data_IF_826276557023
#
_entry.id   IF_826276557023
#
_cell.length_a   1.000
_cell.length_b   1.000
_cell.length_c   1.000
_cell.angle_alpha   90.00
_cell.angle_beta   90.00
_cell.angle_gamma   90.00
#
_symmetry.space_group_name_H-M   'P 1'
#
loop_
_entity.id
_entity.type
_entity.pdbx_description
1 polymer ?
#
# COMPACT_ATOMS: atom_id res chain seq x y z
N UNK A 1 -20.30 0.45 14.90
CA UNK A 1 -19.34 0.31 13.71
C UNK A 1 -17.82 0.47 14.13
N UNK A 2 -17.06 -0.91 14.00
CA UNK A 2 -15.47 -0.49 14.84
C UNK A 2 -14.58 0.26 14.65
N UNK A 3 -14.10 1.14 15.52
CA UNK A 3 -13.31 2.35 15.34
C UNK A 3 -12.00 2.01 14.69
N UNK A 4 -11.86 0.87 14.90
CA UNK A 4 -10.61 0.13 14.35
C UNK A 4 -10.53 -0.23 12.59
N UNK A 5 -12.04 -0.15 12.66
CA UNK A 5 -12.22 -0.73 11.09
C UNK A 5 -12.26 0.88 10.21
N UNK A 6 -12.25 1.83 10.79
CA UNK A 6 -12.19 3.02 10.60
C UNK A 6 -10.93 3.62 10.01
N UNK A 7 -10.33 3.73 11.37
CA UNK A 7 -8.94 3.59 11.22
C UNK A 7 -8.13 3.49 10.07
N UNK A 8 -8.03 1.49 9.98
CA UNK A 8 -7.00 0.90 9.00
C UNK A 8 -7.76 1.87 7.44
N UNK A 9 -9.32 1.82 7.62
CA UNK A 9 -9.81 2.33 5.90
C UNK A 9 -8.72 3.90 5.77
N UNK A 10 -8.58 4.70 6.35
CA UNK A 10 -8.20 5.92 6.59
C UNK A 10 -6.52 5.74 5.84
N UNK A 11 -5.71 4.58 6.70
CA UNK A 11 -4.51 4.15 6.19
C UNK A 11 -4.57 3.48 5.06
N UNK A 12 -5.56 2.66 4.38
CA UNK A 12 -5.21 2.33 3.09
C UNK A 12 -5.80 3.22 2.45
N UNK A 13 -6.92 4.52 2.17
CA UNK A 13 -6.78 5.44 1.02
C UNK A 13 -5.96 6.46 1.22
N UNK A 14 -5.21 6.93 2.28
CA UNK A 14 -4.10 7.89 2.52
C UNK A 14 -2.72 7.16 1.47
N UNK A 15 -2.69 5.23 1.51
CA UNK A 15 -1.94 4.55 1.13
C UNK A 15 -1.38 4.98 -0.52
N UNK A 16 -3.04 4.57 -0.83
CA UNK A 16 -3.52 4.49 -2.29
C UNK A 16 -3.63 6.12 -3.13
N UNK A 17 -3.55 6.86 -2.20
CA UNK A 17 -3.26 8.71 -3.11
C UNK A 17 -1.99 8.62 -2.94
N UNK A 18 -1.40 9.03 -1.50
CA UNK A 18 0.22 8.90 -1.06
C UNK A 18 1.07 7.87 -3.10
N UNK A 19 0.81 7.17 -3.65
CA UNK A 19 1.54 6.56 -4.37
C UNK A 19 0.96 7.09 -5.59
N UNK A 20 -0.29 7.29 -5.70
CA UNK A 20 -0.69 8.46 -7.00
C UNK A 20 0.06 9.46 -7.15
N UNK A 21 0.49 10.31 -6.09
CA UNK A 21 1.63 11.06 -5.93
C UNK A 21 2.91 11.03 -6.44
N UNK A 22 3.30 10.13 -5.61
CA UNK A 22 4.77 9.51 -5.84
C UNK A 22 4.78 8.83 -7.75
N UNK A 23 3.73 8.46 -8.50
CA UNK A 23 3.95 7.77 -9.60
C UNK A 23 3.99 9.22 -10.59
N UNK A 24 3.20 10.32 -10.16
CA UNK A 24 2.68 11.42 -10.77
C UNK A 24 4.54 12.13 -11.06
N UNK A 25 5.30 12.05 -10.08
CA UNK A 25 6.68 12.74 -9.53
C UNK A 25 7.48 11.86 -9.60
N UNK A 26 7.87 10.13 -10.08
CA UNK A 26 8.56 9.29 -9.89
C UNK A 26 10.02 9.85 -9.17
N UNK A 27 10.66 11.20 -9.81
CA UNK A 27 12.02 11.58 -9.47
C UNK A 27 11.88 12.58 -8.35
N UNK A 28 10.49 12.99 -7.55
CA UNK A 28 10.44 14.02 -6.82
C UNK A 28 11.48 12.91 -5.18
N UNK A 29 12.99 13.88 -4.94
CA UNK A 29 13.79 13.52 -4.18
C UNK A 29 13.30 12.28 -2.65
N UNK A 30 11.82 13.29 -2.46
CA UNK A 30 11.05 13.30 -1.09
C UNK A 30 10.41 11.82 -1.36
N UNK A 31 10.41 11.45 -2.22
CA UNK A 31 9.43 9.93 -2.35
C UNK A 31 10.14 8.73 -1.50
N UNK A 32 11.26 8.58 -1.76
CA UNK A 32 11.74 7.33 -0.49
C UNK A 32 11.40 7.75 0.80
N UNK A 33 11.63 8.79 1.22
CA UNK A 33 11.07 9.21 2.64
C UNK A 33 9.61 9.21 3.00
N UNK A 34 8.53 9.36 1.94
CA UNK A 34 7.37 9.17 1.82
C UNK A 34 7.16 7.57 1.33
N UNK A 35 7.55 6.64 0.95
CA UNK A 35 7.64 5.48 1.24
C UNK A 35 8.18 4.78 2.14
N UNK A 36 9.49 4.95 3.02
CA UNK A 36 9.73 5.01 4.41
C UNK A 36 8.26 4.74 5.06
N UNK A 37 8.02 6.23 5.86
CA UNK A 37 6.67 6.34 5.89
C UNK A 37 5.71 5.40 6.06
N UNK A 38 5.36 4.71 5.15
CA UNK A 38 4.49 3.80 4.09
C UNK A 38 4.33 2.52 4.68
N UNK A 39 5.61 2.00 4.61
CA UNK A 39 6.05 0.95 5.37
C UNK A 39 6.42 0.91 6.49
N UNK A 40 6.57 1.89 7.59
CA UNK A 40 7.44 1.59 9.02
C UNK A 40 5.41 1.76 9.61
N UNK A 41 4.28 2.51 8.87
CA UNK A 41 2.85 2.30 9.29
C UNK A 41 2.29 1.33 8.72
N UNK A 42 2.65 0.45 7.90
CA UNK A 42 2.24 -0.94 7.03
C UNK A 42 3.33 -2.10 8.44
N UNK A 43 4.29 -2.03 9.26
CA UNK A 43 4.54 -3.06 9.78
C UNK A 43 3.95 -2.73 11.44
N UNK A 44 3.61 -0.97 11.74
CA UNK A 44 2.79 -0.58 12.90
C UNK A 44 1.45 -1.46 13.30
N UNK A 45 0.94 -1.20 12.17
CA UNK A 45 -0.33 -1.53 11.84
C UNK A 45 -0.68 -3.22 11.71
N UNK A 46 0.51 -4.07 11.47
CA UNK A 46 0.71 -5.48 11.11
C UNK A 46 0.88 -5.88 13.29
N UNK A 47 1.45 -5.50 13.50
CA UNK A 47 1.99 -5.33 14.98
C UNK A 47 0.51 -5.12 15.68
N UNK A 48 0.04 -4.80 14.91
CA UNK A 48 -1.34 -4.27 16.01
C UNK A 48 -1.38 -2.89 17.02
N UNK A 49 -0.35 -2.37 16.67
CA UNK A 49 0.35 -1.55 17.34
C UNK A 49 -0.71 -0.03 17.38
N UNK A 50 -0.71 0.62 18.57
CA UNK A 50 -1.83 1.74 18.55
C UNK A 50 -1.26 2.88 18.15
N UNK A 51 -1.75 2.69 16.67
CA UNK A 51 -1.45 3.85 15.12
C UNK A 51 -2.83 4.60 14.89
N UNK A 52 -2.19 6.09 14.54
CA UNK A 52 -3.59 6.98 14.68
C UNK A 52 -3.49 8.10 13.23
N UNK A 53 -4.40 7.32 12.03
CA UNK A 53 -3.65 7.98 11.30
C UNK A 53 -4.14 9.80 11.06
N UNK A 54 -4.06 10.45 11.84
CA UNK A 54 -4.02 11.76 12.36
C UNK A 54 -2.13 12.47 12.43
N UNK A 55 -1.82 11.44 13.05
CA UNK A 55 0.14 11.42 13.48
C UNK A 55 0.69 10.69 12.35
N UNK A 56 -0.13 10.10 11.62
CA UNK A 56 0.81 9.23 9.84
C UNK A 56 0.40 10.58 9.13
N UNK A 57 -0.78 11.66 9.08
CA UNK A 57 -0.96 12.34 7.91
C UNK A 57 0.35 13.70 8.72
N UNK A 58 0.30 13.93 9.63
CA UNK A 58 1.39 14.76 10.46
C UNK A 58 2.80 14.96 9.91
N UNK A 59 3.54 13.18 9.98
CA UNK A 59 4.48 12.81 9.25
C UNK A 59 4.37 13.20 8.05
N UNK A 60 3.79 12.74 7.09
CA UNK A 60 3.75 12.48 5.44
C UNK A 60 3.75 14.07 5.36
N UNK A 61 3.26 15.12 5.72
CA UNK A 61 3.29 16.36 5.26
C UNK A 61 5.01 17.18 5.94
N UNK A 62 5.18 16.67 6.64
CA UNK A 62 6.37 17.32 7.54
C UNK A 62 7.67 16.89 6.51
N UNK A 63 7.42 15.46 5.93
CA UNK A 63 8.24 14.94 4.87
C UNK A 63 8.69 15.79 3.84
N UNK A 64 7.23 16.41 3.56
CA UNK A 64 7.22 17.75 2.31
C UNK A 64 7.40 19.14 2.62
N UNK A 65 7.50 19.37 3.83
CA UNK A 65 6.88 20.52 4.49
C UNK A 65 7.47 22.25 3.99
N UNK A 66 8.85 21.81 3.22
CA UNK A 66 9.23 22.58 2.20
C UNK A 66 9.21 22.58 0.53
N UNK A 67 8.16 21.92 0.36
CA UNK A 67 7.43 21.97 -1.16
C UNK A 67 6.71 22.41 -1.08
N UNK A 68 6.01 23.57 -1.07
CA UNK A 68 4.14 23.93 -1.32
C UNK A 68 3.28 23.58 -2.06
N UNK A 69 3.87 23.28 -3.67
CA UNK A 69 2.54 22.45 -4.45
C UNK A 69 2.73 20.58 -3.64
N UNK A 70 3.52 19.93 -3.56
CA UNK A 70 3.47 18.62 -2.97
C UNK A 70 2.47 18.54 -1.92
N UNK A 71 2.66 19.56 -0.78
CA UNK A 71 2.55 19.84 0.71
C UNK A 71 1.16 19.95 0.25
N UNK A 72 0.32 20.41 -1.11
CA UNK A 72 -1.22 20.95 -1.26
C UNK A 72 -1.65 19.61 -1.48
N UNK A 73 -0.87 18.74 -2.70
CA UNK A 73 -1.19 17.94 -3.14
C UNK A 73 -1.66 16.52 -1.87
N UNK A 74 -0.60 16.38 -1.36
CA UNK A 74 -0.99 15.26 0.20
C UNK A 74 -1.52 15.61 1.05
N UNK A 75 -1.81 17.20 1.24
CA UNK A 75 -2.83 17.45 2.29
C UNK A 75 -4.20 16.83 1.38
N UNK A 76 -4.46 17.19 0.18
CA UNK A 76 -5.58 17.26 -0.48
C UNK A 76 -5.95 15.51 -0.44
N UNK A 77 -4.68 15.22 -0.64
CA UNK A 77 -4.80 13.48 -0.67
C UNK A 77 -5.08 12.79 0.67
N UNK A 78 -5.11 13.50 1.41
CA UNK A 78 -4.59 13.06 3.06
C UNK A 78 -6.18 13.23 3.94
N UNK A 79 -6.65 13.94 3.46
CA UNK A 79 -8.68 14.38 3.39
C UNK A 79 -8.97 13.30 3.25
N UNK A 80 -9.34 12.25 4.56
CA UNK A 80 -10.34 11.05 4.22
C UNK A 80 -11.99 11.65 4.70
N UNK A 81 -12.98 11.44 3.48
CA UNK A 81 -14.41 12.54 4.23
C UNK A 81 -15.02 11.16 4.67
N UNK A 82 -16.30 11.55 5.58
CA UNK A 82 -17.28 10.40 6.26
C UNK A 82 -17.85 9.73 5.37
N UNK A 83 -18.21 10.05 3.86
CA UNK A 83 -18.88 8.80 2.84
C UNK A 83 -17.73 7.95 2.79
N UNK A 84 -16.19 7.74 2.70
CA UNK A 84 -15.20 7.01 2.58
C UNK A 84 -15.70 5.92 3.23
N UNK A 85 -15.83 4.33 2.30
CA UNK A 85 -16.26 2.74 2.48
C UNK A 85 -15.09 2.39 4.03
N UNK A 86 -16.41 2.34 4.93
CA UNK A 86 -15.76 1.79 5.73
C UNK A 86 -15.61 0.66 5.87
N UNK A 87 -14.40 -0.25 5.62
CA UNK A 87 -13.77 -1.52 5.42
C UNK A 87 -14.57 -2.74 6.32
N UNK A 88 -14.69 -3.97 6.02
CA UNK A 88 -14.82 -5.23 6.96
C UNK A 88 -13.79 -6.28 6.68
N UNK A 89 -13.23 -6.09 5.76
CA UNK A 89 -11.96 -7.00 4.97
C UNK A 89 -10.44 -6.45 5.79
N UNK A 90 -10.52 -6.64 7.27
CA UNK A 90 -9.34 -6.94 7.57
C UNK A 90 -8.44 -7.97 7.85
N UNK A 91 -9.52 -9.13 7.81
CA UNK A 91 -8.23 -10.10 7.73
C UNK A 91 -7.50 -10.71 6.29
N UNK A 92 -7.91 -9.98 5.58
CA UNK A 92 -7.29 -9.44 4.20
C UNK A 92 -6.14 -8.35 3.78
N UNK A 93 -6.78 -7.21 4.52
CA UNK A 93 -5.77 -6.19 4.63
C UNK A 93 -4.29 -6.23 5.61
N UNK A 94 -5.34 -7.50 6.27
CA UNK A 94 -3.69 -7.65 7.28
C UNK A 94 -2.34 -8.94 6.78
N UNK A 95 -3.04 -9.44 5.79
CA UNK A 95 -2.41 -10.70 4.60
C UNK A 95 -1.10 -9.82 3.97
N UNK A 96 -1.90 -8.61 3.48
CA UNK A 96 -1.35 -7.84 2.12
C UNK A 96 -0.37 -6.70 2.45
N UNK A 97 -0.61 -6.31 4.10
CA UNK A 97 0.28 -4.68 4.37
C UNK A 97 1.92 -5.18 4.10
N UNK A 98 2.17 -6.73 4.11
CA UNK A 98 3.63 -6.86 4.17
C UNK A 98 3.80 -6.77 2.62
N UNK A 99 2.92 -6.99 1.64
CA UNK A 99 3.18 -6.59 0.16
C UNK A 99 2.87 -5.40 -0.06
N UNK A 100 2.47 -4.25 0.61
CA UNK A 100 2.54 -2.96 0.34
C UNK A 100 3.99 -2.22 1.06
N UNK A 101 4.31 -2.75 2.11
CA UNK A 101 5.36 -2.40 2.79
C UNK A 101 7.00 -2.80 2.04
N UNK A 102 6.39 -4.44 1.29
CA UNK A 102 8.06 -4.53 0.46
C UNK A 102 8.25 -4.16 -0.44
N UNK A 103 7.08 -3.82 -1.34
CA UNK A 103 7.05 -3.39 -2.43
C UNK A 103 7.51 -1.61 -2.16
N UNK A 104 7.07 -1.00 -1.65
CA UNK A 104 7.74 0.64 -0.85
C UNK A 104 8.98 0.67 -0.49
N UNK A 105 9.91 -0.39 -0.07
CA UNK A 105 11.09 -0.56 0.50
C UNK A 105 12.01 -0.70 -0.49
N UNK A 106 10.90 -1.98 -1.85
CA UNK A 106 12.01 -1.82 -3.06
C UNK A 106 11.68 -0.95 -3.98
N UNK A 107 10.54 0.13 -4.28
CA UNK A 107 10.51 1.36 -4.93
C UNK A 107 11.53 2.10 -4.45
N UNK A 108 11.76 2.32 -3.06
CA UNK A 108 13.10 2.95 -2.60
C UNK A 108 14.42 2.88 -2.59
N UNK A 109 14.81 1.25 -3.28
CA UNK A 109 16.02 0.59 -3.71
C UNK A 109 16.21 0.95 -5.06
N UNK A 110 15.29 0.60 -5.97
CA UNK A 110 15.20 1.32 -7.47
C UNK A 110 15.19 3.24 -7.28
N UNK A 111 14.50 3.75 -6.45
CA UNK A 111 14.93 5.21 -6.55
C UNK A 111 16.19 5.47 -6.61
N UNK A 112 16.64 4.96 -5.56
CA UNK A 112 18.28 5.02 -5.07
C UNK A 112 19.35 4.97 -6.04
N UNK A 113 18.78 3.14 -6.58
CA UNK A 113 19.62 3.37 -7.54
C UNK A 113 19.40 3.94 -8.87
N UNK A 114 18.75 5.11 -9.33
CA UNK A 114 17.99 5.75 -10.20
C UNK A 114 17.41 4.86 -11.55
N UNK A 115 17.25 3.58 -11.07
CA UNK A 115 15.81 2.57 -11.93
C UNK A 115 14.76 3.36 -11.97
N UNK A 116 14.53 4.91 -12.64
CA UNK A 116 13.25 5.56 -12.57
C UNK A 116 12.26 4.63 -13.09
N UNK A 117 12.83 4.00 -14.48
CA UNK A 117 11.36 3.27 -15.12
C UNK A 117 11.09 1.83 -14.17
N UNK A 118 11.89 1.48 -13.78
CA UNK A 118 11.35 0.29 -12.63
C UNK A 118 10.85 0.55 -11.24
N UNK A 119 11.41 1.77 -10.95
CA UNK A 119 10.41 2.64 -10.06
C UNK A 119 9.02 3.01 -10.19
N UNK A 120 8.82 3.81 -11.43
CA UNK A 120 7.64 4.14 -11.75
C UNK A 120 6.29 2.63 -12.31
N UNK A 121 7.06 1.87 -13.10
CA UNK A 121 6.52 0.68 -12.98
C UNK A 121 6.18 -0.80 -11.90
N UNK A 122 7.16 -0.23 -10.76
CA UNK A 122 6.51 -0.72 -9.73
C UNK A 122 5.42 0.01 -8.53
N UNK A 123 5.49 1.34 -8.55
CA UNK A 123 4.50 2.23 -8.18
C UNK A 123 3.28 1.73 -8.57
N UNK A 124 3.45 1.96 -9.99
CA UNK A 124 2.03 1.67 -11.41
C UNK A 124 1.39 0.51 -10.61
N UNK A 125 2.41 -0.34 -10.74
CA UNK A 125 1.32 -2.05 -10.14
C UNK A 125 0.77 -2.19 -8.88
N UNK A 126 1.51 -1.22 -7.83
CA UNK A 126 1.03 -1.47 -6.36
C UNK A 126 0.10 -0.38 -5.96
N UNK A 127 -0.02 0.73 -6.78
CA UNK A 127 -0.25 1.98 -6.21
C UNK A 127 -2.21 1.68 -5.86
N UNK A 128 -3.06 0.74 -6.90
CA UNK A 128 -4.03 0.77 -6.52
C UNK A 128 -4.35 -0.45 -5.57
N UNK A 129 -3.71 -1.15 -5.19
CA UNK A 129 -3.82 -2.52 -3.80
C UNK A 129 -4.48 -1.89 -3.14
N UNK A 130 -4.10 -0.76 -2.33
CA UNK A 130 -4.70 -0.47 -0.95
C UNK A 130 -5.91 -0.22 -0.60
N UNK A 131 -6.70 0.29 -1.87
CA UNK A 131 -7.98 0.75 -2.16
C UNK A 131 -8.88 -0.36 -2.54
N UNK A 132 -8.44 -1.14 -3.15
CA UNK A 132 -8.95 -2.66 -3.85
C UNK A 132 -9.36 -3.42 -2.28
N UNK A 133 -7.98 -3.69 -1.73
CA UNK A 133 -8.32 -4.25 -0.09
C UNK A 133 -9.56 -3.43 0.45
N UNK A 134 -9.40 -2.15 0.07
CA UNK A 134 -10.78 -1.97 1.08
C UNK A 134 -12.14 -1.99 0.63
N UNK A 135 -12.41 -2.17 -0.54
CA UNK A 135 -13.20 -2.26 -1.53
C UNK A 135 -13.65 -4.24 -1.57
N UNK A 136 -14.18 -5.00 -0.64
CA UNK A 136 -13.99 -5.72 -0.19
C UNK A 136 -14.90 -7.04 -1.29
N UNK A 137 -16.00 -6.35 -1.63
CA UNK A 137 -16.44 -6.79 -2.79
C UNK A 137 -16.13 -7.02 -4.04
N UNK A 138 -15.28 -6.32 -4.71
CA UNK A 138 -14.26 -5.89 -5.66
C UNK A 138 -13.19 -6.76 -5.79
N UNK A 139 -12.23 -7.45 -4.49
CA UNK A 139 -11.39 -7.37 -4.19
C UNK A 139 -11.26 -9.05 -4.79
N UNK A 140 -10.29 -9.53 -6.08
CA UNK A 140 -9.89 -10.26 -6.06
C UNK A 140 -8.59 -10.97 -6.12
N UNK A 141 -7.90 -11.65 -5.66
CA UNK A 141 -6.25 -11.45 -5.12
C UNK A 141 -5.89 -12.10 -6.29
N UNK A 142 -6.12 -13.04 -7.09
CA UNK A 142 -5.71 -13.89 -8.19
C UNK A 142 -5.34 -12.73 -9.40
N UNK A 143 -6.83 -11.87 -9.26
CA UNK A 143 -6.90 -10.98 -10.65
C UNK A 143 -5.68 -9.44 -10.35
N UNK A 144 -5.50 -9.35 -9.29
CA UNK A 144 -4.40 -8.45 -8.83
C UNK A 144 -3.14 -8.43 -9.10
N UNK A 145 -2.74 -10.31 -8.60
CA UNK A 145 -1.18 -10.92 -8.98
C UNK A 145 -1.30 -10.58 -10.31
N UNK A 146 -2.43 -11.23 -11.43
CA UNK A 146 -2.41 -11.86 -12.83
C UNK A 146 -2.20 -10.13 -13.61
N UNK A 147 -2.69 -9.30 -13.49
CA UNK A 147 -2.71 -8.28 -14.17
C UNK A 147 -1.96 -6.89 -13.43
N UNK A 148 -2.01 -6.90 -12.44
CA UNK A 148 -0.94 -5.93 -11.89
C UNK A 148 0.43 -6.42 -11.78
N UNK A 149 0.79 -6.85 -10.92
CA UNK A 149 2.24 -7.95 -10.41
C UNK A 149 2.84 -8.69 -11.90
N UNK A 150 2.59 -9.59 -12.10
CA UNK A 150 2.79 -10.64 -12.72
C UNK A 150 3.51 -9.61 -14.57
N UNK A 151 2.88 -8.74 -14.63
CA UNK A 151 3.63 -7.59 -15.91
C UNK A 151 5.24 -6.71 -15.77
N UNK A 152 4.71 -6.53 -13.84
CA UNK A 152 6.19 -6.08 -13.57
C UNK A 152 7.09 -6.96 -13.51
N UNK A 153 6.75 -7.94 -12.99
CA UNK A 153 8.17 -9.24 -12.82
C UNK A 153 8.36 -10.25 -14.14
N UNK A 154 7.78 -9.88 -14.87
CA UNK A 154 8.21 -10.38 -16.67
C UNK A 154 9.28 -9.23 -16.82
N UNK A 155 8.93 -8.41 -16.88
CA UNK A 155 9.82 -6.86 -17.14
C UNK A 155 11.07 -6.88 -16.48
N UNK A 156 11.32 -6.90 -15.04
CA UNK A 156 12.18 -6.13 -14.37
C UNK A 156 12.80 -7.51 -13.56
N UNK A 157 11.78 -8.43 -12.82
CA UNK A 157 12.38 -9.01 -11.36
C UNK A 157 11.37 -10.16 -11.58
N UNK A 158 11.75 -11.62 -12.24
CA UNK A 158 10.84 -12.84 -12.14
C UNK A 158 10.71 -13.25 -10.45
N UNK A 159 11.10 -13.00 -9.73
CA UNK A 159 11.11 -13.45 -8.59
C UNK A 159 10.89 -12.62 -7.24
N UNK A 160 10.70 -11.26 -7.80
CA UNK A 160 9.92 -10.53 -6.79
C UNK A 160 8.77 -10.52 -6.35
N UNK A 161 8.40 -10.61 -5.00
CA UNK A 161 6.94 -11.06 -4.05
C UNK A 161 6.15 -12.49 -4.17
N UNK A 162 7.39 -13.25 -5.12
CA UNK A 162 6.72 -14.76 -5.50
C UNK A 162 7.11 -15.28 -3.99
N UNK A 163 7.25 -15.12 -2.86
CA UNK A 163 7.25 -15.74 -1.79
C UNK A 163 5.93 -15.61 -0.97
N UNK A 164 5.50 -13.78 -1.10
CA UNK A 164 4.39 -13.50 -0.28
C UNK A 164 3.23 -13.97 -0.85
N UNK A 165 3.66 -13.79 -2.29
CA UNK A 165 1.98 -14.74 -3.14
C UNK A 165 1.90 -15.66 -3.21
N UNK A 166 2.94 -16.81 -2.86
CA UNK A 166 2.99 -18.42 -2.39
C UNK A 166 2.12 -18.43 -0.92
N UNK A 167 2.86 -17.43 0.13
CA UNK A 167 2.49 -17.43 1.51
C UNK A 167 0.91 -17.28 1.22
N UNK A 168 0.42 -16.30 0.36
CA UNK A 168 -1.21 -15.69 0.75
C UNK A 168 -1.66 -16.94 0.04
N UNK A 169 -1.20 -17.74 -1.10
CA UNK A 169 -2.48 -18.83 -1.69
C UNK A 169 -2.21 -20.28 -0.97
N UNK A 170 -1.44 -20.69 -0.43
CA UNK A 170 -0.82 -21.53 0.92
C UNK A 170 -2.38 -21.71 1.71
N UNK A 171 -2.20 -20.40 2.67
CA UNK A 171 -2.67 -20.13 3.34
C UNK A 171 -4.77 -19.90 3.09
N UNK A 172 -4.63 -19.56 1.84
CA UNK A 172 -5.96 -19.36 1.33
C UNK A 172 -6.08 -20.87 1.31
N UNK A 173 -5.79 -21.94 1.07
CA UNK A 173 -6.50 -23.09 0.57
C UNK A 173 -6.67 -24.15 1.98
N UNK A 174 -5.84 -24.10 2.72
CA UNK A 174 -6.41 -24.73 4.38
C UNK A 174 -7.43 -23.50 4.94
N UNK A 175 -7.94 -22.80 5.03
CA UNK A 175 -8.82 -22.31 5.40
C UNK A 175 -10.28 -22.67 4.46
N UNK A 176 -10.23 -23.24 3.21
CA UNK A 176 -11.32 -23.62 2.60
C UNK A 176 -11.27 -25.23 3.22
N UNK A 177 -10.15 -26.12 3.91
CA UNK A 177 -10.52 -27.54 4.01
C UNK A 177 -10.93 -27.82 5.36
N UNK A 178 -10.75 -26.43 6.09
CA UNK A 178 -10.91 -26.37 7.63
C UNK A 178 -12.67 -26.43 8.75
N UNK A 179 -13.62 -26.19 7.24
CA UNK A 179 -14.90 -25.79 7.15
C UNK A 179 -15.71 -27.19 6.68
N UNK A 180 -15.05 -28.48 6.78
CA UNK A 180 -15.93 -29.63 6.03
C UNK A 180 -16.00 -30.58 7.63
N UNK A 181 -15.89 -30.67 8.52
CA UNK A 181 -16.22 -31.38 10.17
C UNK A 181 -16.75 -30.90 10.92
#
# INVERSE_FOLDING_TARGET
MNEKNRNITCFLIGFHRILIVIRSNIRNPQNMSLLETISKYCISLQEESLTNFEIFKSEIIEVVNEQKEIKELLNNALNVYEVDPITDNLSEIYRYLSVISDSALEICTQLRQKSFDRAYDLVDAIHCLPQALVCKKQWDPRAYWKIYIRPYRERWDKQFLENQERKLFITSFFKFVGHDY
#
